data_IF_928283318370
#
_entry.id   IF_928283318370
#
_cell.length_a   1.000
_cell.length_b   1.000
_cell.length_c   1.000
_cell.angle_alpha   90.00
_cell.angle_beta   90.00
_cell.angle_gamma   90.00
#
_symmetry.space_group_name_H-M   'P 1'
#
loop_
_entity.id
_entity.type
_entity.pdbx_description
1 polymer ?
#
# COMPACT_ATOMS: atom_id res chain seq x y z
N UNK A 1 -29.52 9.62 -7.86
CA UNK A 1 -29.29 8.83 -6.61
C UNK A 1 -27.82 8.82 -6.71
N UNK A 2 -26.74 9.20 -6.26
CA UNK A 2 -25.68 9.08 -5.70
C UNK A 2 -25.10 8.19 -4.81
N UNK A 3 -24.51 6.98 -5.81
CA UNK A 3 -23.78 5.55 -5.12
C UNK A 3 -23.29 6.00 -3.59
N UNK A 4 -23.96 5.70 -2.87
CA UNK A 4 -23.01 5.18 -1.84
C UNK A 4 -21.94 4.58 -1.55
N UNK A 5 -20.80 4.57 -2.06
CA UNK A 5 -19.57 4.11 -1.80
C UNK A 5 -19.45 3.58 -0.49
N UNK A 6 -19.43 2.17 -0.08
CA UNK A 6 -19.14 1.50 1.30
C UNK A 6 -20.69 1.27 1.99
N UNK A 7 -21.21 0.11 1.41
CA UNK A 7 -22.37 -0.35 2.48
C UNK A 7 -22.03 -0.72 3.49
N UNK A 8 -22.81 -0.22 4.48
CA UNK A 8 -22.93 -0.63 6.04
C UNK A 8 -22.18 -1.35 6.86
N UNK A 9 -21.29 -0.83 6.81
CA UNK A 9 -20.60 -1.19 8.12
C UNK A 9 -20.27 0.24 9.38
N UNK A 10 -20.72 0.32 10.09
CA UNK A 10 -21.12 1.06 11.05
C UNK A 10 -19.65 1.64 11.36
N UNK A 11 -18.95 2.61 11.84
CA UNK A 11 -18.12 2.93 12.63
C UNK A 11 -18.17 2.38 13.98
N UNK A 12 -16.52 2.11 14.16
CA UNK A 12 -16.62 1.63 15.61
C UNK A 12 -16.62 1.93 17.06
N UNK A 13 -17.30 1.22 18.00
CA UNK A 13 -17.59 2.21 19.22
C UNK A 13 -16.43 3.42 20.01
N UNK A 14 -16.57 4.47 20.15
CA UNK A 14 -16.16 5.64 19.99
C UNK A 14 -15.69 6.10 18.90
N UNK A 15 -16.20 6.06 17.72
CA UNK A 15 -15.68 6.66 16.28
C UNK A 15 -16.36 7.60 15.80
N UNK A 16 -15.98 8.74 15.31
CA UNK A 16 -16.86 9.87 14.37
C UNK A 16 -16.47 10.03 13.17
N UNK A 17 -16.84 10.74 12.73
CA UNK A 17 -16.46 11.35 11.75
C UNK A 17 -17.51 13.29 11.34
N UNK A 18 -15.78 13.72 10.67
CA UNK A 18 -16.28 15.17 10.20
C UNK A 18 -15.58 15.37 9.03
N UNK A 19 -16.17 17.01 8.50
CA UNK A 19 -15.32 18.00 7.30
C UNK A 19 -14.58 18.57 7.36
N UNK A 20 -13.55 18.84 7.33
CA UNK A 20 -12.78 19.95 7.25
C UNK A 20 -13.97 21.08 6.25
N UNK A 21 -12.74 22.08 5.97
CA UNK A 21 -13.25 23.31 5.41
C UNK A 21 -13.32 23.27 3.72
N UNK A 22 -12.53 22.53 3.34
CA UNK A 22 -12.52 22.03 1.92
C UNK A 22 -13.57 20.62 1.83
N UNK A 23 -14.33 20.36 2.73
CA UNK A 23 -15.45 19.79 3.05
C UNK A 23 -14.88 18.15 2.47
N UNK A 24 -13.52 17.89 2.78
CA UNK A 24 -12.69 16.46 3.27
C UNK A 24 -13.35 15.62 4.36
N UNK A 25 -13.69 14.56 4.21
CA UNK A 25 -14.09 13.75 5.75
C UNK A 25 -12.40 13.38 6.45
N UNK A 26 -12.50 13.52 7.80
CA UNK A 26 -11.95 13.13 8.56
C UNK A 26 -12.47 12.48 9.98
N UNK A 27 -11.91 11.64 10.57
CA UNK A 27 -11.78 9.97 11.46
C UNK A 27 -11.86 10.84 12.72
N UNK A 28 -12.76 10.70 13.64
CA UNK A 28 -12.14 11.30 15.14
C UNK A 28 -12.37 10.17 16.16
N UNK A 29 -11.38 9.53 16.76
CA UNK A 29 -11.14 8.07 17.63
C UNK A 29 -11.34 9.11 19.41
N UNK A 30 -12.61 9.26 19.50
CA UNK A 30 -12.58 9.56 21.05
C UNK A 30 -11.79 8.61 22.04
N UNK A 31 -11.82 7.33 21.67
CA UNK A 31 -10.76 6.80 22.70
C UNK A 31 -9.05 7.20 23.12
N UNK A 32 -8.62 7.37 21.96
CA UNK A 32 -7.52 7.64 22.20
C UNK A 32 -7.25 9.40 21.96
N UNK A 33 -8.30 9.77 21.60
CA UNK A 33 -8.60 11.07 21.53
C UNK A 33 -7.71 11.95 20.29
N UNK A 34 -7.73 11.27 19.21
CA UNK A 34 -7.18 11.54 18.17
C UNK A 34 -7.94 11.76 16.89
N UNK A 35 -7.36 12.64 15.88
CA UNK A 35 -8.17 12.48 14.64
C UNK A 35 -7.36 12.33 13.56
N UNK A 36 -7.62 11.37 12.30
CA UNK A 36 -7.41 10.81 10.94
C UNK A 36 -7.66 10.92 10.18
N UNK A 37 -7.09 11.06 8.92
CA UNK A 37 -7.50 11.13 7.59
C UNK A 37 -8.32 9.66 6.97
N UNK A 38 -7.52 8.43 7.59
CA UNK A 38 -7.92 6.93 7.81
C UNK A 38 -9.58 6.38 8.23
N UNK A 39 -9.89 6.00 7.05
CA UNK A 39 -11.25 5.53 7.45
C UNK A 39 -11.16 4.18 8.54
N UNK A 40 -11.63 3.96 10.07
CA UNK A 40 -10.92 2.93 10.70
C UNK A 40 -11.88 1.66 9.83
N UNK A 41 -12.69 1.80 9.27
CA UNK A 41 -13.57 0.63 8.55
C UNK A 41 -12.49 0.25 7.23
N UNK A 42 -11.63 1.11 6.45
CA UNK A 42 -10.69 0.58 5.48
C UNK A 42 -9.54 -0.49 6.05
N UNK A 43 -9.76 -0.98 7.33
CA UNK A 43 -8.98 -2.45 7.98
C UNK A 43 -9.53 -3.12 7.46
N UNK A 44 -11.00 -3.22 6.88
CA UNK A 44 -11.80 -4.05 6.33
C UNK A 44 -11.57 -4.72 5.09
N UNK A 45 -11.43 -3.50 4.40
CA UNK A 45 -12.15 -3.67 2.70
C UNK A 45 -10.49 -3.22 2.06
N UNK A 46 -10.02 -2.30 2.72
CA UNK A 46 -8.46 -2.11 1.59
C UNK A 46 -7.27 -3.16 1.75
N UNK A 47 -6.34 -3.45 0.67
CA UNK A 47 -5.14 -4.55 0.96
C UNK A 47 -4.96 -4.09 1.94
N UNK A 48 -4.19 -4.56 3.00
CA UNK A 48 -2.82 -4.29 4.38
C UNK A 48 -1.39 -3.97 3.69
N UNK A 49 -1.38 -4.85 2.33
CA UNK A 49 -0.19 -4.76 1.86
C UNK A 49 -0.51 -4.12 0.47
N UNK A 50 1.09 -4.21 -0.15
CA UNK A 50 0.82 -3.11 -1.94
C UNK A 50 0.69 -4.76 -2.47
N UNK A 51 0.84 -6.08 -1.85
CA UNK A 51 0.89 -7.36 -2.57
C UNK A 51 -0.49 -7.81 -3.09
N UNK A 52 -1.55 -7.09 -1.94
CA UNK A 52 -2.71 -7.54 -2.21
C UNK A 52 -3.72 -6.40 -2.59
N UNK A 53 -2.71 -5.50 -3.48
CA UNK A 53 -3.70 -4.36 -4.16
C UNK A 53 -3.96 -5.27 -5.23
N UNK A 54 -5.38 -4.75 -5.95
CA UNK A 54 -5.98 -5.30 -7.16
C UNK A 54 -6.40 -3.85 -8.09
N UNK A 55 -5.87 -3.78 -8.91
CA UNK A 55 -6.21 -2.69 -10.03
C UNK A 55 -5.46 -1.29 -9.71
N UNK A 56 -6.45 -0.71 -9.46
CA UNK A 56 -6.37 0.95 -9.19
C UNK A 56 -6.25 1.46 -7.51
N UNK A 57 -6.14 0.19 -6.58
CA UNK A 57 -6.76 0.41 -5.34
C UNK A 57 -5.32 0.38 -4.60
N UNK A 58 -5.29 1.63 -3.89
CA UNK A 58 -4.21 1.86 -2.78
C UNK A 58 -4.21 1.14 -1.49
N UNK A 59 -3.07 0.52 -1.25
CA UNK A 59 -3.01 -0.13 0.24
C UNK A 59 -3.99 1.08 1.37
N UNK A 60 -4.21 0.29 2.55
CA UNK A 60 -4.54 1.32 3.77
C UNK A 60 -3.53 1.87 4.00
N UNK A 61 -4.20 3.47 4.18
CA UNK A 61 -3.89 4.71 4.77
C UNK A 61 -3.03 5.76 3.46
N UNK A 62 -3.67 4.86 2.23
CA UNK A 62 -2.15 5.71 0.96
C UNK A 62 -4.00 6.50 0.15
N UNK A 63 -4.07 7.21 -0.45
CA UNK A 63 -4.47 8.35 -1.29
C UNK A 63 -4.57 8.44 -2.11
N UNK A 64 -5.06 8.74 -3.53
CA UNK A 64 -4.72 9.13 -4.99
C UNK A 64 -5.15 10.52 -4.78
N UNK A 65 -4.53 11.66 -5.39
CA UNK A 65 -5.14 12.62 -5.06
C UNK A 65 -4.92 13.37 -6.10
N UNK A 66 -5.16 14.44 -6.53
CA UNK A 66 -4.88 15.30 -8.13
C UNK A 66 -4.91 16.81 -7.60
N UNK A 67 -3.54 17.35 -8.11
CA UNK A 67 -3.65 18.73 -8.59
C UNK A 67 -3.78 19.20 -9.95
N UNK A 68 -4.24 20.00 -10.30
CA UNK A 68 -3.98 20.23 -11.54
C UNK A 68 -3.16 20.93 -12.36
N UNK A 69 -1.72 21.18 -11.30
CA UNK A 69 -0.10 21.95 -11.64
C UNK A 69 0.32 20.66 -12.35
N UNK A 70 0.71 19.68 -10.94
CA UNK A 70 1.50 18.60 -11.10
C UNK A 70 0.99 17.36 -11.51
N UNK A 71 -0.43 17.32 -11.69
CA UNK A 71 -1.33 15.79 -11.82
C UNK A 71 -1.35 14.91 -10.86
N UNK A 72 -1.39 13.41 -10.81
CA UNK A 72 -1.80 13.29 -10.08
C UNK A 72 -0.66 12.77 -8.83
N UNK A 73 -1.19 12.78 -7.67
CA UNK A 73 -0.19 12.09 -6.39
C UNK A 73 -0.48 11.68 -5.62
N UNK A 74 0.46 10.65 -4.44
CA UNK A 74 0.14 10.10 -3.82
C UNK A 74 0.28 10.69 -2.29
N UNK A 75 -0.57 10.18 -1.09
CA UNK A 75 -0.59 10.86 0.11
C UNK A 75 -0.75 9.42 0.35
N UNK A 76 0.67 9.67 1.53
CA UNK A 76 0.21 8.25 2.72
C UNK A 76 0.15 9.12 3.94
N UNK A 77 -1.18 8.70 4.60
CA UNK A 77 -1.49 9.32 6.06
C UNK A 77 -0.91 8.22 7.18
N UNK A 78 -0.60 7.10 6.70
CA UNK A 78 0.46 6.54 8.26
C UNK A 78 1.80 7.55 8.39
N UNK A 79 2.42 7.69 7.46
CA UNK A 79 3.34 8.11 7.40
C UNK A 79 3.41 10.09 7.36
N UNK A 80 2.55 10.31 7.02
CA UNK A 80 2.20 11.85 6.66
C UNK A 80 3.19 12.43 5.65
N UNK A 81 3.32 11.71 4.50
CA UNK A 81 4.29 11.83 3.55
C UNK A 81 3.41 12.12 2.40
N UNK A 82 3.52 12.62 1.56
CA UNK A 82 3.40 12.82 0.09
C UNK A 82 4.49 13.06 -1.13
N UNK A 83 4.02 12.15 -1.98
CA UNK A 83 5.09 11.79 -3.21
C UNK A 83 4.38 11.85 -4.48
N UNK A 84 5.26 12.23 -5.63
CA UNK A 84 4.91 12.36 -7.39
C UNK A 84 4.74 11.09 -7.87
N UNK A 85 5.55 9.77 -7.25
CA UNK A 85 5.61 8.51 -7.64
C UNK A 85 4.74 7.36 -7.39
N UNK A 86 4.02 6.58 -7.93
CA UNK A 86 3.47 5.68 -7.74
C UNK A 86 3.98 5.16 -6.92
N UNK A 87 3.48 4.33 -5.42
CA UNK A 87 4.08 3.52 -4.35
C UNK A 87 3.82 2.13 -5.02
N UNK A 88 2.96 1.95 -5.68
CA UNK A 88 2.95 0.19 -6.36
C UNK A 88 3.88 0.35 -7.21
N UNK A 89 4.66 1.30 -7.77
CA UNK A 89 5.40 1.00 -8.87
C UNK A 89 6.65 0.87 -8.17
N UNK A 90 6.81 1.69 -7.24
CA UNK A 90 8.53 1.56 -6.22
C UNK A 90 8.22 -0.18 -5.67
N UNK A 91 7.13 -0.41 -4.87
CA UNK A 91 6.95 -1.93 -4.10
C UNK A 91 6.96 -2.90 -5.64
N UNK A 92 6.69 -2.82 -6.87
CA UNK A 92 6.81 -3.77 -7.73
C UNK A 92 8.20 -3.98 -8.07
N UNK A 93 8.81 -2.73 -8.30
CA UNK A 93 10.56 -2.43 -8.18
C UNK A 93 11.62 -3.09 -7.49
N UNK A 94 10.96 -3.14 -5.97
CA UNK A 94 11.88 -3.70 -5.47
C UNK A 94 11.27 -5.25 -5.08
N UNK A 95 10.55 -6.00 -5.85
CA UNK A 95 10.13 -7.23 -5.68
C UNK A 95 11.09 -7.65 -6.79
N UNK A 96 10.84 -7.12 -8.06
CA UNK A 96 11.44 -7.76 -9.05
C UNK A 96 13.05 -7.79 -8.95
N UNK A 97 14.02 -6.90 -8.19
CA UNK A 97 15.13 -6.92 -7.28
C UNK A 97 15.28 -7.67 -6.47
N UNK A 98 14.51 -7.57 -5.57
CA UNK A 98 14.47 -9.14 -4.74
C UNK A 98 15.07 -10.35 -5.24
N UNK A 99 13.71 -10.61 -6.36
CA UNK A 99 13.24 -12.34 -7.32
C UNK A 99 14.75 -12.38 -8.10
N UNK A 100 15.36 -11.29 -8.37
CA UNK A 100 16.02 -11.03 -9.84
C UNK A 100 17.34 -11.70 -8.80
N UNK A 101 18.26 -11.11 -7.77
CA UNK A 101 18.67 -11.40 -6.62
C UNK A 101 18.73 -12.83 -6.38
N UNK A 102 17.93 -13.13 -6.04
CA UNK A 102 17.73 -14.61 -5.29
C UNK A 102 17.73 -15.64 -7.01
N UNK A 103 17.54 -15.60 -8.11
CA UNK A 103 17.34 -16.41 -9.00
C UNK A 103 18.84 -16.44 -9.59
N UNK A 104 19.43 -15.13 -9.33
CA UNK A 104 21.13 -14.85 -9.75
C UNK A 104 21.95 -15.71 -8.37
N UNK A 105 21.23 -15.73 -7.52
CA UNK A 105 22.14 -16.52 -6.44
C UNK A 105 21.68 -18.23 -6.92
N UNK A 106 20.78 -18.27 -6.71
CA UNK A 106 20.52 -20.02 -7.13
C UNK A 106 21.45 -20.72 -8.42
N UNK A 107 20.98 -19.40 -9.27
CA UNK A 107 22.35 -20.22 -10.50
C UNK A 107 23.51 -20.04 -10.27
N UNK A 108 23.71 -19.65 -9.70
CA UNK A 108 25.63 -19.52 -9.28
C UNK A 108 25.82 -20.83 -8.23
N UNK A 109 24.94 -21.18 -7.12
CA UNK A 109 24.89 -22.23 -6.38
C UNK A 109 24.46 -23.45 -6.97
N UNK A 110 23.87 -23.86 -8.24
CA UNK A 110 23.69 -24.84 -9.00
C UNK A 110 24.71 -24.99 -9.80
N UNK A 111 25.20 -23.99 -10.44
CA UNK A 111 26.68 -24.28 -11.11
C UNK A 111 27.61 -24.49 -10.38
N UNK A 112 27.59 -24.01 -9.20
CA UNK A 112 28.83 -24.54 -8.24
C UNK A 112 28.84 -25.76 -8.04
N UNK A 113 27.22 -26.61 -7.55
CA UNK A 113 27.20 -27.58 -7.27
C UNK A 113 27.25 -28.22 -8.43
N UNK A 114 27.39 -28.42 -9.98
CA UNK A 114 27.37 -29.62 -10.95
C UNK A 114 29.01 -29.31 -11.08
N UNK A 115 29.74 -28.31 -11.23
CA UNK A 115 31.04 -28.30 -11.23
C UNK A 115 31.87 -29.46 -9.60
N UNK A 116 31.43 -29.19 -9.03
CA UNK A 116 31.90 -30.10 -7.63
C UNK A 116 31.54 -31.33 -8.36
N UNK A 117 30.69 -31.70 -9.03
CA UNK A 117 30.39 -33.38 -9.23
C UNK A 117 30.72 -33.45 -10.12
N UNK A 118 30.94 -32.99 -11.04
CA UNK A 118 31.89 -32.93 -12.45
C UNK A 118 33.51 -33.12 -12.15
N UNK A 119 34.02 -32.63 -10.91
CA UNK A 119 35.15 -33.68 -10.52
C UNK A 119 35.33 -34.39 -9.63
N UNK A 120 33.88 -34.78 -8.81
CA UNK A 120 33.97 -36.56 -8.52
C UNK A 120 33.98 -37.29 -9.39
N UNK A 121 33.14 -36.88 -10.63
CA UNK A 121 33.14 -38.36 -11.36
C UNK A 121 34.48 -38.50 -12.76
N UNK A 122 35.37 -37.91 -12.66
CA UNK A 122 36.68 -37.16 -13.24
C UNK A 122 37.67 -37.84 -12.89
#
# INVERSE_FOLDING_TARGET
>A
MPRRRNGEIPLPDGWDYARDFDGKLYFIDHNSRKTTWIDPRDRYTKPQSFADCIGNELPLGWEEAYDPQIGPYYINHVNQVTQLEDPRLEWLSIQEAMLRDYLHTAQDALEAHNYRKQKQNS
#
